data_IF_847726583790
#
_entry.id   IF_847726583790
#
_cell.length_a   1.000
_cell.length_b   1.000
_cell.length_c   1.000
_cell.angle_alpha   90.00
_cell.angle_beta   90.00
_cell.angle_gamma   90.00
#
_symmetry.space_group_name_H-M   'P 1'
#
loop_
_entity.id
_entity.type
_entity.pdbx_description
1 polymer ?
#
# COMPACT_ATOMS: atom_id res chain seq x y z
N UNK A 1 -18.02 -2.85 -10.47
CA UNK A 1 -17.47 -4.53 -11.08
C UNK A 1 -18.13 -4.86 -12.22
N UNK A 2 -17.03 -5.88 -12.76
CA UNK A 2 -18.02 -6.04 -14.47
C UNK A 2 -18.88 -7.11 -14.15
N UNK A 3 -19.90 -7.34 -15.33
CA UNK A 3 -20.55 -7.87 -15.72
C UNK A 3 -20.97 -9.14 -15.22
N UNK A 4 -19.61 -9.22 -15.67
CA UNK A 4 -18.80 -11.14 -15.78
C UNK A 4 -18.04 -11.44 -14.53
N UNK A 5 -18.08 -11.06 -13.50
CA UNK A 5 -17.07 -10.97 -12.19
C UNK A 5 -18.01 -12.42 -12.09
N UNK A 6 -19.14 -12.73 -12.02
CA UNK A 6 -19.82 -14.10 -11.78
C UNK A 6 -19.00 -15.42 -12.23
N UNK A 7 -18.46 -15.39 -13.59
CA UNK A 7 -17.88 -16.55 -14.19
C UNK A 7 -16.33 -16.88 -13.66
N UNK A 8 -15.72 -16.04 -12.79
CA UNK A 8 -14.61 -16.18 -12.19
C UNK A 8 -14.23 -16.22 -10.79
N UNK A 9 -15.37 -15.97 -10.07
CA UNK A 9 -15.76 -16.33 -8.94
C UNK A 9 -17.30 -17.24 -8.34
N UNK A 10 -16.94 -17.90 -7.77
CA UNK A 10 -18.10 -18.27 -6.91
C UNK A 10 -19.34 -17.67 -6.59
N UNK A 11 -20.15 -18.63 -5.28
CA UNK A 11 -20.93 -17.64 -4.63
C UNK A 11 -19.95 -16.94 -3.87
N UNK A 12 -20.60 -15.37 -3.29
CA UNK A 12 -19.66 -14.43 -2.53
C UNK A 12 -19.45 -14.87 -1.44
N UNK A 13 -18.65 -15.12 -0.70
CA UNK A 13 -18.17 -15.24 0.57
C UNK A 13 -17.69 -14.15 0.86
N UNK A 14 -18.08 -13.63 2.56
CA UNK A 14 -17.86 -11.85 2.42
C UNK A 14 -17.20 -11.85 3.90
N UNK A 15 -15.85 -11.18 4.03
CA UNK A 15 -15.16 -10.98 5.47
C UNK A 15 -16.20 -9.63 5.65
N UNK A 16 -16.04 -9.41 7.02
CA UNK A 16 -16.49 -8.19 7.39
C UNK A 16 -15.95 -7.13 8.55
N UNK A 17 -15.54 -6.51 8.20
CA UNK A 17 -14.78 -4.94 8.85
C UNK A 17 -15.87 -3.91 9.02
N UNK A 18 -16.44 -3.68 9.86
CA UNK A 18 -17.92 -2.78 10.24
C UNK A 18 -17.27 -1.76 10.29
N UNK A 19 -17.39 -0.42 9.53
CA UNK A 19 -19.31 -1.19 8.62
C UNK A 19 -19.53 -1.44 7.61
N UNK A 20 -18.13 -2.09 6.92
CA UNK A 20 -18.06 -2.40 5.56
C UNK A 20 -17.87 -3.81 5.49
N UNK A 21 -17.82 -4.47 4.33
CA UNK A 21 -17.73 -6.05 3.91
C UNK A 21 -16.87 -5.56 2.52
N UNK A 22 -16.11 -6.90 2.81
CA UNK A 22 -15.37 -7.03 1.37
C UNK A 22 -15.65 -8.77 0.64
N UNK A 23 -15.62 -9.27 -1.07
CA UNK A 23 -15.86 -10.35 -1.30
C UNK A 23 -14.44 -11.17 -1.28
N UNK A 24 -14.42 -12.02 -0.67
CA UNK A 24 -13.60 -12.89 -0.48
C UNK A 24 -12.99 -13.93 -1.96
N UNK A 25 -11.77 -13.30 -2.89
CA UNK A 25 -11.34 -13.73 -4.09
C UNK A 25 -10.32 -14.69 -3.60
N UNK A 26 -9.42 -15.12 -2.37
CA UNK A 26 -7.99 -15.30 -2.41
C UNK A 26 -7.20 -15.29 -3.36
N UNK A 27 -7.33 -14.46 -4.41
CA UNK A 27 -6.32 -13.77 -5.41
C UNK A 27 -6.69 -11.81 -5.78
N UNK A 28 -6.24 -11.21 -6.55
CA UNK A 28 -5.85 -9.72 -7.23
C UNK A 28 -7.22 -9.87 -8.39
N UNK A 29 -8.09 -8.61 -8.62
CA UNK A 29 -8.93 -8.73 -9.57
C UNK A 29 -8.05 -8.03 -10.48
N UNK A 30 -7.77 -7.96 -11.64
CA UNK A 30 -6.67 -7.20 -12.57
C UNK A 30 -6.51 -6.19 -12.44
N UNK A 31 -7.63 -5.37 -12.51
CA UNK A 31 -7.51 -3.42 -11.87
C UNK A 31 -6.56 -3.29 -10.30
N UNK A 32 -6.57 -4.57 -9.37
CA UNK A 32 -6.19 -4.43 -8.34
C UNK A 32 -4.91 -4.83 -8.73
N UNK A 33 -4.99 -5.94 -9.18
CA UNK A 33 -3.18 -6.00 -9.67
C UNK A 33 -2.34 -4.75 -10.34
N UNK A 34 -2.85 -4.23 -11.10
CA UNK A 34 -2.36 -3.10 -11.80
C UNK A 34 -1.84 -1.67 -10.90
N UNK A 35 -3.04 -1.44 -10.46
CA UNK A 35 -3.16 -0.15 -8.90
C UNK A 35 -1.88 -0.95 -8.39
N UNK A 36 -1.92 -1.90 -7.47
CA UNK A 36 -0.83 -2.80 -6.74
C UNK A 36 0.42 -2.38 -7.72
N UNK A 37 0.90 -2.76 -8.94
CA UNK A 37 1.95 -2.72 -9.33
C UNK A 37 2.23 -0.85 -9.46
N UNK A 38 1.55 -0.28 -9.70
CA UNK A 38 1.98 1.21 -10.06
C UNK A 38 1.92 2.00 -8.72
N UNK A 39 1.97 1.58 -7.99
CA UNK A 39 2.43 1.45 -6.26
C UNK A 39 3.57 0.72 -6.02
N UNK A 40 3.65 -0.09 -6.28
CA UNK A 40 5.34 -1.26 -6.03
C UNK A 40 6.37 -0.05 -7.20
N UNK A 41 5.81 0.00 -8.36
CA UNK A 41 6.60 0.91 -9.11
C UNK A 41 7.35 2.11 -8.73
N UNK A 42 6.60 3.09 -8.33
CA UNK A 42 6.34 4.44 -7.68
C UNK A 42 7.43 4.46 -6.70
N UNK A 43 7.50 3.47 -5.69
CA UNK A 43 8.28 2.69 -4.35
C UNK A 43 9.61 2.49 -5.38
N UNK A 44 9.68 1.79 -6.18
CA UNK A 44 11.14 1.36 -6.55
C UNK A 44 11.72 2.40 -7.86
N UNK A 45 11.03 3.20 -8.01
CA UNK A 45 11.50 4.58 -8.87
C UNK A 45 12.52 5.34 -7.40
N UNK A 46 11.60 5.72 -6.44
CA UNK A 46 11.82 6.76 -5.66
C UNK A 46 12.97 5.35 -5.00
N UNK A 47 13.51 4.72 -4.74
CA UNK A 47 14.55 3.94 -3.74
C UNK A 47 15.67 4.09 -5.14
N UNK A 48 15.55 3.80 -6.50
CA UNK A 48 16.89 4.11 -7.16
C UNK A 48 17.10 5.17 -7.43
N UNK A 49 16.34 6.58 -7.61
CA UNK A 49 16.45 8.02 -7.44
C UNK A 49 17.76 8.03 -6.21
N UNK A 50 17.06 7.76 -5.10
CA UNK A 50 17.96 7.84 -3.86
C UNK A 50 19.30 7.44 -4.04
N UNK A 51 19.14 6.10 -4.05
CA UNK A 51 20.46 5.09 -4.65
C UNK A 51 21.41 6.09 -5.76
N UNK A 52 20.68 6.67 -6.99
CA UNK A 52 22.18 7.29 -7.49
C UNK A 52 22.24 8.53 -7.04
N UNK A 53 21.98 9.13 -6.62
CA UNK A 53 21.68 10.74 -6.09
C UNK A 53 23.21 10.25 -4.76
N UNK A 54 22.35 9.18 -3.99
CA UNK A 54 23.93 8.50 -2.92
C UNK A 54 25.56 8.11 -3.57
N UNK A 55 25.02 7.01 -5.08
CA UNK A 55 26.30 6.87 -5.89
C UNK A 55 27.20 8.31 -6.40
N UNK A 56 26.39 9.53 -6.18
CA UNK A 56 26.92 10.36 -6.91
C UNK A 56 27.47 11.51 -6.07
N UNK A 57 27.24 11.08 -5.17
CA UNK A 57 27.81 12.01 -3.99
C UNK A 57 29.01 11.31 -3.25
N UNK A 58 28.59 9.88 -3.09
CA UNK A 58 29.96 9.22 -2.91
C UNK A 58 31.04 9.52 -3.46
N UNK A 59 30.98 9.86 -5.01
CA UNK A 59 31.84 9.73 -6.05
C UNK A 59 32.93 10.88 -5.89
N UNK A 60 31.84 12.04 -4.98
CA UNK A 60 32.37 13.52 -5.52
C UNK A 60 32.59 13.32 -4.06
N UNK A 61 33.22 13.19 -2.68
CA UNK A 61 33.24 13.05 -1.72
C UNK A 61 34.47 12.05 -1.18
N UNK A 62 34.44 11.17 -2.34
CA UNK A 62 35.64 9.33 -1.90
C UNK A 62 34.99 9.05 -0.33
N UNK A 63 33.29 9.00 0.15
CA UNK A 63 33.48 7.97 0.53
C UNK A 63 32.57 7.15 0.07
N UNK A 64 32.36 5.60 1.01
CA UNK A 64 31.19 4.89 0.77
C UNK A 64 29.52 5.15 0.62
N UNK A 65 28.98 4.25 -0.13
CA UNK A 65 27.68 4.60 -0.74
C UNK A 65 26.82 4.43 0.40
N UNK A 66 27.37 3.57 1.63
CA UNK A 66 26.19 3.83 2.78
C UNK A 66 26.47 4.95 3.85
N UNK A 67 27.76 5.29 3.31
CA UNK A 67 27.77 7.09 4.08
C UNK A 67 26.89 8.53 3.38
N UNK A 68 27.17 8.14 2.13
CA UNK A 68 26.55 9.05 1.63
C UNK A 68 24.91 8.90 1.96
N UNK A 69 24.43 7.76 1.97
CA UNK A 69 23.26 7.39 2.06
C UNK A 69 22.63 8.29 3.45
N UNK A 70 23.48 7.71 4.35
CA UNK A 70 23.21 8.40 6.03
C UNK A 70 23.46 9.89 5.79
N UNK A 71 24.59 10.00 5.06
CA UNK A 71 24.40 11.69 5.10
C UNK A 71 23.35 12.39 4.43
N UNK A 72 22.63 11.61 3.06
CA UNK A 72 21.30 12.26 2.86
C UNK A 72 20.21 12.12 3.14
N UNK A 73 19.98 11.11 4.49
CA UNK A 73 19.11 10.93 4.99
C UNK A 73 19.17 11.86 6.66
N UNK A 74 19.84 12.42 6.83
CA UNK A 74 20.55 13.70 8.03
C UNK A 74 19.94 14.73 8.02
N UNK A 75 18.71 15.31 8.78
CA UNK A 75 18.15 16.48 8.59
C UNK A 75 18.80 17.66 8.45
N UNK A 76 20.29 17.50 8.88
CA UNK A 76 21.16 18.77 8.62
C UNK A 76 22.14 19.22 8.02
N UNK A 77 21.71 17.79 6.90
CA UNK A 77 23.34 17.70 5.65
C UNK A 77 22.64 18.77 5.26
N UNK A 78 21.66 19.49 4.68
CA UNK A 78 21.78 20.71 3.43
C UNK A 78 22.60 21.96 4.06
N UNK A 79 22.35 21.33 5.68
CA UNK A 79 23.15 23.08 6.29
C UNK A 79 24.54 23.33 6.24
N UNK A 80 24.95 21.58 6.55
CA UNK A 80 26.23 21.04 6.81
C UNK A 80 27.15 21.21 5.63
N UNK A 81 26.71 20.57 4.10
CA UNK A 81 27.50 20.17 2.91
C UNK A 81 26.63 20.85 1.81
N UNK A 82 27.91 21.63 1.17
CA UNK A 82 27.64 22.05 -0.17
C UNK A 82 27.09 20.92 -1.38
N UNK A 83 27.57 20.19 -1.14
CA UNK A 83 27.90 19.06 -2.47
C UNK A 83 26.40 18.33 -2.43
N UNK A 84 25.78 18.15 -0.95
CA UNK A 84 24.34 17.82 -0.43
C UNK A 84 23.23 18.98 -1.44
N UNK A 85 23.10 20.38 -1.09
CA UNK A 85 22.83 21.25 -1.80
C UNK A 85 22.42 21.24 -3.27
N UNK A 86 23.39 20.61 -3.66
CA UNK A 86 23.28 20.34 -5.76
C UNK A 86 22.04 19.07 -5.81
N UNK A 87 21.95 18.51 -4.97
CA UNK A 87 20.50 17.50 -4.55
C UNK A 87 19.12 17.79 -4.51
N UNK A 88 19.25 18.93 -3.16
CA UNK A 88 17.89 19.57 -2.92
C UNK A 88 16.93 19.04 -3.32
N UNK A 89 16.55 19.66 -4.91
CA UNK A 89 15.83 19.58 -5.19
C UNK A 89 15.30 18.49 -5.95
N UNK A 90 15.77 17.32 -6.26
CA UNK A 90 15.58 16.31 -6.62
C UNK A 90 15.57 15.36 -5.71
N UNK A 91 16.20 14.89 -4.30
CA UNK A 91 15.70 14.69 -2.87
C UNK A 91 14.21 15.12 -2.55
N UNK A 92 14.12 16.54 -2.83
CA UNK A 92 12.65 17.01 -2.04
C UNK A 92 11.77 16.26 -2.88
N UNK A 93 12.37 16.08 -4.78
CA UNK A 93 10.85 15.66 -5.33
C UNK A 93 10.87 13.91 -4.70
N UNK A 94 12.66 13.29 -4.50
CA UNK A 94 11.46 11.91 -4.22
C UNK A 94 11.45 11.81 -2.67
N UNK A 95 11.81 12.79 -1.73
CA UNK A 95 10.77 12.66 -0.40
C UNK A 95 9.28 12.92 -0.43
N UNK A 96 9.03 14.00 -1.32
CA UNK A 96 7.48 13.89 -1.81
C UNK A 96 6.90 12.78 -2.27
N UNK A 97 8.06 12.19 -3.19
CA UNK A 97 7.05 11.22 -4.25
C UNK A 97 7.28 10.05 -2.69
N UNK A 98 8.75 9.69 -2.30
CA UNK A 98 8.23 8.73 -1.31
C UNK A 98 7.52 8.74 -0.37
N UNK A 99 6.32 8.05 -0.52
CA UNK A 99 5.49 7.42 0.57
C UNK A 99 5.68 6.83 0.92
N UNK A 100 5.48 7.39 2.56
CA UNK A 100 5.85 6.64 3.76
C UNK A 100 4.87 5.48 3.69
N UNK A 101 5.62 4.42 4.85
CA UNK A 101 4.52 3.27 4.84
C UNK A 101 3.19 3.29 4.85
N UNK A 102 2.85 4.46 6.09
CA UNK A 102 1.86 4.91 6.22
C UNK A 102 0.65 5.39 5.11
N UNK A 103 1.38 6.40 4.18
CA UNK A 103 0.47 6.67 2.99
C UNK A 103 0.89 5.22 1.83
N UNK A 104 1.54 4.48 1.54
CA UNK A 104 1.50 2.94 1.29
C UNK A 104 0.12 2.33 1.30
N UNK A 105 0.25 2.37 3.00
CA UNK A 105 -0.97 1.63 3.68
C UNK A 105 -2.50 2.30 3.22
N UNK A 106 -2.65 3.97 3.05
CA UNK A 106 -3.55 4.53 2.67
C UNK A 106 -3.80 4.46 1.42
N UNK A 107 -2.47 4.37 0.37
CA UNK A 107 -2.96 4.45 -0.93
C UNK A 107 -3.43 2.59 -1.42
N UNK A 108 -3.17 1.58 -0.92
CA UNK A 108 -3.44 0.25 -0.58
C UNK A 108 -5.20 0.28 -0.51
N UNK A 109 -5.21 0.89 0.92
CA UNK A 109 -6.51 0.37 1.07
C UNK A 109 -8.03 1.08 0.16
N UNK A 110 -7.52 2.42 -0.05
CA UNK A 110 -8.06 3.31 -0.77
C UNK A 110 -8.56 2.40 -2.30
N UNK A 111 -7.26 1.96 -2.65
CA UNK A 111 -7.38 0.83 -4.41
C UNK A 111 -8.88 0.09 -4.17
N UNK A 112 -8.38 -0.86 -2.74
CA UNK A 112 -9.38 -2.22 -2.84
C UNK A 112 -10.68 -1.53 -2.07
N UNK A 113 -10.53 -0.53 -2.02
CA UNK A 113 -11.84 0.29 -0.92
C UNK A 113 -12.83 0.44 -2.38
N UNK A 114 -12.27 1.22 -3.39
CA UNK A 114 -13.06 1.38 -4.69
C UNK A 114 -13.11 -0.06 -5.42
N UNK A 115 -13.05 -0.97 -5.67
CA UNK A 115 -12.44 -2.02 -5.87
C UNK A 115 -13.66 -3.12 -5.24
N UNK A 116 -14.03 -2.97 -3.82
CA UNK A 116 -14.55 -4.59 -3.24
C UNK A 116 -15.35 -4.07 -2.11
N UNK A 117 -15.15 -2.65 -1.77
CA UNK A 117 -16.03 -2.58 -0.12
C UNK A 117 -17.02 -2.30 -0.83
N UNK A 118 -17.98 -2.95 -0.09
CA UNK A 118 -19.37 -2.82 0.51
C UNK A 118 -19.83 -2.10 1.53
N UNK A 119 -20.68 -1.09 1.46
CA UNK A 119 -20.70 -0.58 2.59
C UNK A 119 -22.71 -0.34 2.21
N UNK A 120 -23.19 -0.38 3.82
CA UNK A 120 -24.90 -0.30 3.69
C UNK A 120 -25.54 1.18 3.84
N UNK A 121 -26.32 1.06 2.38
CA UNK A 121 -27.12 2.10 2.15
C UNK A 121 -28.31 1.32 2.21
N UNK A 122 -29.42 1.87 2.77
CA UNK A 122 -30.49 1.84 3.11
C UNK A 122 -31.24 0.30 2.95
N UNK A 123 -30.45 -0.39 4.06
CA UNK A 123 -30.61 -1.44 4.05
C UNK A 123 -29.85 -2.58 2.57
N UNK A 124 -29.22 -2.43 2.09
CA UNK A 124 -28.87 -3.06 0.78
C UNK A 124 -27.25 -2.67 0.87
N UNK A 125 -26.62 -3.57 0.17
CA UNK A 125 -24.98 -3.52 0.70
C UNK A 125 -24.96 -2.58 -0.66
N UNK A 126 -23.78 -1.62 -1.22
CA UNK A 126 -23.56 -1.26 -2.42
C UNK A 126 -21.88 -0.98 -2.58
N UNK A 127 -21.48 -1.07 -3.68
CA UNK A 127 -20.02 -1.05 -3.76
C UNK A 127 -19.97 0.73 -3.68
N UNK A 128 -18.66 1.40 -3.24
CA UNK A 128 -18.08 2.42 -2.94
C UNK A 128 -17.06 2.61 -4.12
N UNK A 129 -17.23 2.44 -5.58
CA UNK A 129 -16.60 2.66 -6.22
C UNK A 129 -15.48 3.93 -6.91
N UNK A 130 -16.60 5.53 -5.94
CA UNK A 130 -16.05 6.44 -5.99
C UNK A 130 -15.21 6.70 -4.56
N UNK A 131 -14.97 6.25 -3.94
CA UNK A 131 -14.27 6.25 -2.81
C UNK A 131 -12.48 6.60 -3.20
N UNK A 132 -12.80 7.97 -1.73
CA UNK A 132 -11.01 8.80 -2.30
C UNK A 132 -9.91 8.51 -1.56
N UNK A 133 -8.78 8.78 -1.60
CA UNK A 133 -8.12 8.88 -0.61
C UNK A 133 -8.30 9.46 0.56
N UNK A 134 -8.76 10.87 0.86
CA UNK A 134 -9.34 11.59 1.70
C UNK A 134 -10.17 11.02 2.45
N UNK A 135 -11.37 10.32 2.12
CA UNK A 135 -12.04 8.97 2.51
C UNK A 135 -11.48 8.00 3.68
N UNK A 136 -10.31 7.37 2.76
CA UNK A 136 -9.23 6.45 3.73
C UNK A 136 -8.41 7.07 4.51
N UNK A 137 -8.17 8.68 4.79
CA UNK A 137 -7.43 8.99 5.51
C UNK A 137 -8.46 9.76 6.55
N UNK A 138 -9.76 9.80 6.51
CA UNK A 138 -10.42 9.88 7.65
C UNK A 138 -10.77 8.99 8.39
N UNK A 139 -10.50 7.70 8.01
CA UNK A 139 -10.79 6.44 8.53
C UNK A 139 -10.23 6.02 9.80
N UNK A 140 -10.88 5.45 10.94
CA UNK A 140 -10.41 4.70 11.98
C UNK A 140 -8.89 4.19 12.22
N UNK A 141 -8.15 4.12 12.37
CA UNK A 141 -6.80 3.89 12.43
C UNK A 141 -6.74 1.77 12.22
N UNK A 142 -8.01 1.65 13.47
CA UNK A 142 -8.26 0.23 13.82
C UNK A 142 -8.88 -0.49 12.17
N UNK A 143 -9.61 0.45 11.24
CA UNK A 143 -10.14 -0.06 10.63
C UNK A 143 -9.40 -0.56 9.11
N UNK A 144 -8.36 0.83 9.19
CA UNK A 144 -7.04 0.94 8.42
C UNK A 144 -6.45 -0.53 8.26
N UNK A 145 -5.98 -0.56 9.61
CA UNK A 145 -5.44 -1.82 9.89
C UNK A 145 -6.05 -3.01 9.37
N UNK A 146 -7.38 -3.41 10.00
CA UNK A 146 -7.71 -4.36 9.64
C UNK A 146 -8.32 -5.07 8.18
N UNK A 147 -8.62 -3.71 7.05
CA UNK A 147 -8.40 -4.04 5.61
C UNK A 147 -7.24 -3.94 5.49
N UNK A 148 -6.21 -3.67 6.06
CA UNK A 148 -5.22 -3.78 5.32
C UNK A 148 -4.28 -5.11 5.57
N UNK A 149 -4.21 -5.74 6.63
CA UNK A 149 -4.44 -7.46 6.75
C UNK A 149 -5.31 -7.85 6.09
N UNK A 150 -6.65 -7.42 5.54
CA UNK A 150 -7.16 -8.62 4.75
C UNK A 150 -7.00 -8.29 3.25
N UNK A 151 -6.43 -7.11 2.95
CA UNK A 151 -5.37 -6.88 1.90
C UNK A 151 -4.30 -8.38 1.78
N UNK A 152 -3.39 -7.96 2.98
CA UNK A 152 -2.65 -8.97 3.59
C UNK A 152 -2.80 -10.29 2.75
N UNK A 153 -4.26 -11.06 3.36
CA UNK A 153 -4.54 -12.42 3.42
C UNK A 153 -4.86 -12.51 1.70
N UNK A 154 -5.51 -11.88 0.89
CA UNK A 154 -6.08 -11.14 -0.47
C UNK A 154 -4.43 -11.47 -1.31
N UNK A 155 -3.84 -11.62 -0.86
CA UNK A 155 -2.19 -11.25 -2.01
C UNK A 155 -1.37 -12.65 -1.47
N UNK A 156 -1.18 -12.51 -0.35
CA UNK A 156 -0.12 -13.78 0.51
C UNK A 156 -0.73 -15.08 0.95
N UNK A 157 -1.66 -15.18 0.93
CA UNK A 157 -2.75 -16.34 1.33
C UNK A 157 -3.11 -15.67 2.72
N UNK A 158 -4.38 -16.85 2.96
CA UNK A 158 -5.31 -16.46 4.16
C UNK A 158 -4.67 -17.32 5.29
N UNK A 159 -4.67 -16.72 6.30
CA UNK A 159 -4.44 -17.85 7.70
C UNK A 159 -5.21 -19.24 7.36
N UNK A 160 -3.83 -20.35 7.53
CA UNK A 160 -5.04 -21.36 7.66
C UNK A 160 -5.75 -21.12 9.05
N UNK A 161 -7.01 -21.91 8.82
CA UNK A 161 -7.94 -21.95 10.07
C UNK A 161 -7.31 -22.29 10.92
N UNK A 162 -7.46 -21.72 12.31
CA UNK A 162 -6.53 -22.02 13.60
C UNK A 162 -7.28 -22.93 13.46
N UNK A 163 -7.59 -24.62 13.48
CA UNK A 163 -8.32 -25.64 13.60
C UNK A 163 -9.63 -25.32 14.47
N UNK A 164 -10.92 -25.90 13.44
CA UNK A 164 -11.34 -26.58 13.33
C UNK A 164 -10.79 -28.07 13.77
N UNK A 165 -10.47 -28.10 15.49
CA UNK A 165 -10.32 -29.32 16.07
C UNK A 165 -11.77 -28.81 17.33
N UNK A 166 -12.95 -28.37 16.88
CA UNK A 166 -13.73 -28.89 17.73
C UNK A 166 -15.20 -30.15 16.73
N UNK A 167 -15.37 -31.06 17.45
CA UNK A 167 -15.91 -32.00 17.19
C UNK A 167 -15.48 -32.98 15.68
N UNK A 168 -14.93 -34.55 16.14
CA UNK A 168 -15.25 -35.53 15.61
C UNK A 168 -14.20 -36.95 15.67
N UNK A 169 -14.66 -37.63 15.68
CA UNK A 169 -14.06 -39.39 16.02
C UNK A 169 -13.03 -39.27 17.39
N UNK A 170 -13.06 -40.20 18.42
CA UNK A 170 -14.15 -41.53 18.67
C UNK A 170 -14.67 -41.05 19.90
#
# INVERSE_FOLDING_TARGET
MSKYAKLYFSEKVYHSIEPFRFPIYKDLVAGEAEGVEEVARKQASNTYGLLKIAKSLANKKGIPVKEALELLGSSDAAENDEHVYEYIEELSAIQTESTNVAEQKIQMVTLFMRYRAEAKDRNKWVLLPDWSVEDTREMPSRILEDIFEFIGWERNGWPEDAEEVAEGNE
#
